data_IF_943944365344
#
_entry.id   IF_943944365344
#
_cell.length_a   1.000
_cell.length_b   1.000
_cell.length_c   1.000
_cell.angle_alpha   90.00
_cell.angle_beta   90.00
_cell.angle_gamma   90.00
#
_symmetry.space_group_name_H-M   'P 1'
#
loop_
_entity.id
_entity.type
_entity.pdbx_description
1 polymer ?
#
# COMPACT_ATOMS: atom_id res chain seq x y z
N UNK A 1 -9.80 4.12 -13.78
CA UNK A 1 -9.95 3.95 -12.12
C UNK A 1 -8.79 2.83 -11.82
N UNK A 2 -8.58 2.56 -10.29
CA UNK A 2 -7.76 1.69 -9.83
C UNK A 2 -8.36 -0.01 -9.72
N UNK A 3 -7.44 -0.51 -9.83
CA UNK A 3 -8.33 -2.26 -9.57
C UNK A 3 -7.38 -2.49 -8.49
N UNK A 4 -7.71 -2.97 -7.52
CA UNK A 4 -6.87 -3.16 -6.20
C UNK A 4 -6.18 -4.94 -6.78
N UNK A 5 -7.33 -5.28 -7.63
CA UNK A 5 -6.67 -6.58 -7.85
C UNK A 5 -5.37 -6.74 -8.00
N UNK A 6 -5.08 -5.67 -8.67
CA UNK A 6 -3.17 -5.56 -9.63
C UNK A 6 -2.34 -5.59 -8.60
N UNK A 7 -1.01 -5.72 -8.44
CA UNK A 7 -0.03 -5.14 -7.76
C UNK A 7 0.40 -4.09 -7.78
N UNK A 8 0.78 -3.72 -9.11
CA UNK A 8 0.80 -2.48 -9.99
C UNK A 8 -0.12 -1.47 -9.49
N UNK A 9 -1.66 -1.51 -8.86
CA UNK A 9 -2.31 -0.86 -8.81
C UNK A 9 -2.26 -1.00 -7.40
N UNK A 10 -2.09 -1.89 -6.33
CA UNK A 10 -2.10 -1.58 -4.98
C UNK A 10 -1.07 -0.91 -4.88
N UNK A 11 0.14 -0.70 -5.68
CA UNK A 11 1.28 0.08 -4.76
C UNK A 11 1.24 1.55 -5.55
N UNK A 12 0.62 1.62 -6.15
CA UNK A 12 -0.20 3.38 -6.50
C UNK A 12 -0.62 3.98 -5.55
N UNK A 13 -1.90 3.22 -5.26
CA UNK A 13 -2.52 3.28 -4.17
C UNK A 13 -1.83 3.15 -2.75
N UNK A 14 -0.59 2.67 -2.55
CA UNK A 14 -0.30 2.69 -1.49
C UNK A 14 0.60 3.68 -1.34
N UNK A 15 1.24 4.44 -2.55
CA UNK A 15 1.90 5.13 -2.22
C UNK A 15 1.38 6.69 -2.12
N UNK A 16 0.22 6.88 -2.64
CA UNK A 16 -0.98 7.68 -2.52
C UNK A 16 -1.19 7.85 -1.29
N UNK A 17 -1.67 6.56 -0.45
CA UNK A 17 -2.24 6.27 0.65
C UNK A 17 -1.00 7.09 2.20
N UNK A 18 -0.16 6.72 1.97
CA UNK A 18 1.19 6.84 2.47
C UNK A 18 1.37 8.46 2.65
N UNK A 19 1.45 9.14 1.46
CA UNK A 19 1.62 10.88 1.09
C UNK A 19 0.37 11.38 1.68
N UNK A 20 -0.72 10.70 1.84
CA UNK A 20 -2.37 11.35 2.06
C UNK A 20 -2.33 11.49 3.58
N UNK A 21 -1.65 10.28 4.15
CA UNK A 21 -2.06 9.89 5.84
C UNK A 21 -0.02 10.76 6.26
N UNK A 22 0.27 11.50 5.75
CA UNK A 22 1.77 11.74 5.58
C UNK A 22 2.74 10.81 6.74
N UNK A 23 2.42 9.95 6.20
CA UNK A 23 3.63 8.88 6.84
C UNK A 23 4.84 8.42 5.78
N UNK A 24 5.95 8.79 6.13
CA UNK A 24 7.10 8.43 5.64
C UNK A 24 7.20 7.22 4.72
N UNK A 25 7.38 7.30 3.31
CA UNK A 25 7.33 6.01 2.10
C UNK A 25 8.54 5.29 2.60
N UNK A 26 9.35 4.62 3.91
CA UNK A 26 9.76 3.83 4.21
C UNK A 26 9.08 2.12 3.78
N UNK A 27 10.71 1.30 3.50
CA UNK A 27 9.90 -0.38 3.42
C UNK A 27 9.43 -0.69 4.55
N UNK A 28 9.34 -0.40 5.67
CA UNK A 28 8.49 -0.94 6.38
C UNK A 28 7.24 -0.10 6.61
N UNK A 29 6.49 0.75 6.33
CA UNK A 29 5.57 1.79 5.97
C UNK A 29 4.97 1.73 5.31
N UNK A 30 5.54 1.11 3.67
CA UNK A 30 5.51 0.26 2.50
C UNK A 30 4.84 -0.35 2.54
N UNK A 31 4.95 -1.20 3.34
CA UNK A 31 4.59 -2.35 3.23
C UNK A 31 3.32 -2.77 4.28
N UNK A 32 3.78 -2.29 5.50
CA UNK A 32 2.03 -2.47 5.91
C UNK A 32 1.21 -1.92 5.45
N UNK A 33 1.04 -1.04 4.57
CA UNK A 33 0.05 -0.23 4.15
C UNK A 33 -0.21 -1.08 2.61
N UNK A 34 0.57 -1.76 2.01
CA UNK A 34 0.52 -2.22 0.98
C UNK A 34 -0.30 -3.43 1.41
N UNK A 35 -0.06 -4.35 2.31
CA UNK A 35 -0.76 -5.48 3.24
C UNK A 35 -2.25 -4.95 3.28
N UNK A 36 -2.29 -3.77 3.66
CA UNK A 36 -3.38 -3.05 4.52
C UNK A 36 -4.44 -3.21 3.38
N UNK A 37 -3.90 -2.37 2.22
CA UNK A 37 -4.54 -2.10 0.84
C UNK A 37 -5.10 -3.41 0.16
N UNK A 38 -3.81 -4.43 -0.06
CA UNK A 38 -4.27 -5.33 -0.40
C UNK A 38 -5.26 -7.04 0.05
N UNK A 39 -5.40 -6.20 1.33
CA UNK A 39 -6.31 -7.56 2.15
C UNK A 39 -5.75 -8.79 2.29
N UNK A 40 -4.57 -8.51 2.44
CA UNK A 40 -3.86 -9.63 2.88
C UNK A 40 -2.71 -9.22 4.48
N UNK A 41 -2.26 -10.60 5.00
CA UNK A 41 -1.67 -10.25 6.37
C UNK A 41 -0.41 -9.63 5.68
N UNK A 42 0.10 -8.82 6.54
CA UNK A 42 1.29 -8.19 6.16
C UNK A 42 2.53 -9.65 6.62
N UNK A 43 2.56 -10.33 7.17
CA UNK A 43 3.39 -11.34 7.25
C UNK A 43 2.47 -12.70 7.36
N UNK A 44 3.66 -13.59 6.58
CA UNK A 44 3.12 -14.82 5.93
C UNK A 44 3.73 -15.97 6.28
#
# INVERSE_FOLDING_TARGET
MIDTTQPSDIARETLRQLALRRIAPTPDNYRALYHEIAGTPPDE
#
